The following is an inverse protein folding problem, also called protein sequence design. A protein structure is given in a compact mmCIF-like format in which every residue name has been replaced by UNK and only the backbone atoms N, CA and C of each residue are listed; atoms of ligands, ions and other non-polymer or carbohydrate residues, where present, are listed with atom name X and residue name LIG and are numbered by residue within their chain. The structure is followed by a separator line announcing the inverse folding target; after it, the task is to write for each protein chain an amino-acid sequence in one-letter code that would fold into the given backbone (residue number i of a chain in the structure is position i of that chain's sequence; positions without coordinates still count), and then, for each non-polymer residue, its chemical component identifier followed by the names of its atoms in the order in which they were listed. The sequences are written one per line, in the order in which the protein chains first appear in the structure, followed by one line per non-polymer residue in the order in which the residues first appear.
data_IF_977348771876
#
_entry.id   IF_977348771876
#
_cell.length_a   1.000
_cell.length_b   1.000
_cell.length_c   1.000
_cell.angle_alpha   90.00
_cell.angle_beta   90.00
_cell.angle_gamma   90.00
#
_symmetry.space_group_name_H-M   'P 1'
#
loop_
_entity.id
_entity.type
_entity.pdbx_description
1 polymer ?
#
# COMPACT_ATOMS: atom_id res chain seq x y z
N UNK A 1 -11.69 -15.45 -4.16
CA UNK A 1 -11.10 -14.73 -3.08
C UNK A 1 -11.06 -15.57 -1.78
N UNK A 2 -11.50 -15.86 -1.35
CA UNK A 2 -11.43 -16.12 0.38
C UNK A 2 -11.43 -17.32 -0.20
N UNK A 3 -11.12 -18.21 -0.68
CA UNK A 3 -10.94 -19.64 -0.70
C UNK A 3 -9.33 -19.82 -1.09
N UNK A 4 -8.67 -18.88 -2.14
CA UNK A 4 -7.40 -18.68 -2.67
C UNK A 4 -6.65 -18.11 -0.98
N UNK A 5 -7.39 -17.66 -0.40
CA UNK A 5 -6.79 -16.66 0.55
C UNK A 5 -6.40 -17.65 2.29
N UNK A 6 -7.57 -18.36 2.17
CA UNK A 6 -7.45 -19.63 3.36
C UNK A 6 -6.52 -20.77 2.68
N UNK A 7 -6.19 -20.99 1.47
CA UNK A 7 -5.19 -22.17 0.74
C UNK A 7 -3.62 -21.56 0.80
N UNK A 8 -3.95 -20.00 0.51
CA UNK A 8 -2.53 -19.43 0.59
C UNK A 8 -1.78 -19.61 2.34
N UNK A 9 -2.88 -19.21 3.35
CA UNK A 9 -2.68 -18.97 4.58
C UNK A 9 -2.34 -20.40 5.34
N UNK A 10 -2.58 -21.69 4.65
CA UNK A 10 -2.87 -23.19 5.23
C UNK A 10 -1.17 -23.06 4.46
N UNK A 11 -1.14 -23.04 3.49
CA UNK A 11 0.36 -23.10 2.40
C UNK A 11 1.38 -22.62 3.68
N UNK A 12 1.39 -21.46 3.75
CA UNK A 12 2.01 -20.51 4.89
C UNK A 12 2.55 -21.26 6.20
N UNK A 13 1.51 -21.54 6.95
CA UNK A 13 1.24 -22.13 8.01
C UNK A 13 2.36 -23.71 7.88
N UNK A 14 2.03 -24.47 6.57
CA UNK A 14 2.78 -25.70 6.61
C UNK A 14 4.34 -25.39 6.48
N UNK A 15 4.68 -24.45 5.84
CA UNK A 15 6.16 -23.76 5.53
C UNK A 15 6.75 -23.49 6.69
N UNK A 16 6.18 -22.84 7.28
CA UNK A 16 6.38 -22.52 8.66
C UNK A 16 6.55 -23.59 9.59
N UNK A 17 6.30 -24.27 10.03
CA UNK A 17 6.17 -25.57 10.88
C UNK A 17 6.74 -26.37 9.98
N UNK A 18 7.57 -26.21 8.91
CA UNK A 18 8.37 -27.22 8.08
C UNK A 18 9.55 -26.76 8.37
N UNK A 19 9.62 -25.66 8.00
CA UNK A 19 10.88 -24.82 8.33
C UNK A 19 11.67 -24.86 9.89
N UNK A 20 10.83 -24.52 10.89
CA UNK A 20 10.75 -24.97 12.20
C UNK A 20 11.39 -26.24 13.26
N UNK A 21 10.75 -27.02 12.34
CA UNK A 21 11.07 -28.58 12.47
C UNK A 21 12.43 -29.14 12.21
N UNK A 22 12.67 -28.65 10.68
CA UNK A 22 13.60 -28.87 10.50
C UNK A 22 14.90 -27.87 10.81
N UNK A 23 15.14 -26.50 11.39
CA UNK A 23 15.78 -26.03 12.33
C UNK A 23 16.16 -26.30 13.37
N UNK A 24 14.77 -26.87 14.64
CA UNK A 24 15.12 -27.73 15.58
C UNK A 24 15.88 -29.40 15.41
N UNK A 25 15.17 -30.14 14.22
CA UNK A 25 16.24 -31.25 14.02
C UNK A 25 17.81 -30.91 13.72
N UNK A 26 18.12 -30.24 12.66
CA UNK A 26 19.34 -30.01 12.52
C UNK A 26 20.22 -29.44 13.67
N UNK A 27 19.60 -28.63 14.25
CA UNK A 27 20.08 -28.24 15.84
C UNK A 27 20.66 -29.03 17.28
N UNK A 28 19.65 -29.78 17.08
CA UNK A 28 19.63 -31.04 18.23
C UNK A 28 20.86 -32.21 17.59
N UNK A 29 20.57 -32.35 16.08
CA UNK A 29 21.58 -33.25 15.35
C UNK A 29 22.73 -32.87 15.44
N UNK A 30 23.20 -31.67 15.25
CA UNK A 30 24.82 -31.03 15.53
C UNK A 30 25.25 -31.12 16.89
N UNK A 31 24.54 -31.04 17.64
CA UNK A 31 24.62 -31.35 19.77
C UNK A 31 24.70 -32.60 19.54
N UNK A 32 24.29 -33.92 19.28
CA UNK A 32 24.51 -35.35 19.34
C UNK A 32 25.39 -36.01 18.32
N UNK A 33 25.70 -35.20 17.50
CA UNK A 33 27.11 -35.85 16.59
C UNK A 33 27.71 -36.56 16.79
N UNK A 34 28.53 -36.10 17.60
CA UNK A 34 29.65 -36.28 18.26
C UNK A 34 28.80 -37.92 19.13
N UNK A 35 27.98 -38.06 19.57
CA UNK A 35 27.52 -39.74 20.02
C UNK A 35 27.02 -40.38 19.30
N UNK A 36 26.51 -40.08 18.35
CA UNK A 36 26.27 -41.03 16.99
C UNK A 36 26.95 -41.32 15.97
N UNK A 37 28.02 -40.79 15.93
CA UNK A 37 29.26 -40.97 15.36
C UNK A 37 30.17 -41.90 16.27
N UNK A 38 30.41 -41.98 17.40
CA UNK A 38 30.47 -43.08 18.25
C UNK A 38 29.86 -44.29 18.49
N UNK A 39 28.83 -44.22 18.20
CA UNK A 39 27.42 -45.77 17.96
C UNK A 39 27.87 -46.27 16.98
N UNK A 40 27.52 -45.31 15.77
CA UNK A 40 27.77 -45.95 14.38
C UNK A 40 28.09 -44.95 13.07
N UNK A 41 29.43 -45.35 12.48
CA UNK A 41 30.00 -44.30 11.35
C UNK A 41 28.34 -43.98 10.50
N UNK A 42 27.70 -45.68 9.74
CA UNK A 42 27.23 -45.55 8.71
C UNK A 42 25.68 -44.76 9.46
N UNK A 43 25.39 -44.68 10.43
CA UNK A 43 24.12 -44.14 10.98
C UNK A 43 24.46 -42.47 11.54
N UNK A 44 24.79 -42.10 11.22
CA UNK A 44 26.01 -40.65 11.13
C UNK A 44 26.05 -40.14 9.73
N UNK A 45 26.15 -41.33 8.55
CA UNK A 45 26.00 -40.49 7.42
C UNK A 45 24.54 -40.64 6.81
N UNK A 46 23.83 -41.95 7.60
CA UNK A 46 22.68 -41.63 6.95
C UNK A 46 21.81 -40.20 7.46
N UNK A 47 21.96 -40.02 8.69
CA UNK A 47 21.44 -38.68 9.36
C UNK A 47 22.11 -37.58 8.39
N UNK A 48 23.26 -37.50 8.49
CA UNK A 48 23.63 -36.50 7.50
C UNK A 48 22.71 -36.37 5.93
N UNK A 49 22.70 -37.04 5.94
CA UNK A 49 21.76 -37.41 4.23
C UNK A 49 20.50 -37.05 4.43
N UNK A 50 19.73 -37.27 5.46
CA UNK A 50 18.65 -37.15 6.22
C UNK A 50 18.42 -35.47 5.91
N UNK A 51 19.21 -34.52 6.94
CA UNK A 51 19.51 -33.16 7.08
C UNK A 51 19.87 -32.74 5.37
N UNK A 52 20.73 -32.96 4.87
CA UNK A 52 20.62 -32.73 3.42
C UNK A 52 19.41 -32.61 2.52
N UNK A 53 18.63 -34.17 2.74
CA UNK A 53 17.38 -34.30 1.81
C UNK A 53 16.09 -33.12 2.54
N UNK A 54 16.32 -33.11 3.55
CA UNK A 54 15.09 -31.91 4.35
C UNK A 54 15.33 -30.35 4.09
N UNK A 55 17.09 -29.81 3.99
CA UNK A 55 17.41 -28.52 3.45
C UNK A 55 16.58 -28.45 1.72
N UNK A 56 16.87 -29.88 1.03
CA UNK A 56 16.68 -29.45 -0.22
C UNK A 56 14.88 -29.63 -0.62
N UNK A 57 14.23 -29.97 0.29
CA UNK A 57 12.59 -30.19 0.31
C UNK A 57 12.43 -28.60 1.32
N UNK A 58 13.17 -28.12 1.88
CA UNK A 58 12.37 -26.54 2.12
C UNK A 58 12.82 -25.70 1.33
N UNK A 59 13.82 -25.39 0.53
CA UNK A 59 13.69 -25.10 -0.92
C UNK A 59 12.78 -25.32 -1.84
N UNK A 60 12.29 -26.15 -2.22
CA UNK A 60 11.54 -26.60 -2.68
C UNK A 60 10.48 -26.03 -2.40
N UNK A 61 9.96 -26.47 -1.26
CA UNK A 61 8.24 -25.49 -0.62
C UNK A 61 8.67 -24.39 -0.73
N UNK A 62 9.59 -23.53 0.08
CA UNK A 62 9.76 -22.32 -0.45
C UNK A 62 9.57 -21.54 -1.70
N UNK A 63 10.35 -22.64 -2.81
CA UNK A 63 10.64 -22.06 -4.12
C UNK A 63 8.97 -22.17 -4.98
N UNK A 64 7.79 -23.31 -4.25
CA UNK A 64 6.55 -23.32 -4.80
C UNK A 64 5.53 -22.23 -4.27
N UNK A 65 6.18 -22.21 -3.09
CA UNK A 65 4.96 -20.93 -2.46
C UNK A 65 5.67 -19.65 -2.82
N UNK A 66 6.55 -18.85 -3.15
CA UNK A 66 6.75 -17.99 -4.14
C UNK A 66 6.46 -18.22 -5.29
N UNK A 67 6.41 -18.77 -6.06
CA UNK A 67 6.41 -19.02 -7.30
C UNK A 67 4.75 -19.09 -7.58
N UNK A 68 4.05 -19.70 -6.88
CA UNK A 68 2.27 -19.42 -7.06
C UNK A 68 1.99 -18.66 -5.86
N UNK A 69 2.54 -17.99 -4.97
CA UNK A 69 1.79 -16.78 -4.51
C UNK A 69 2.42 -15.47 -4.12
N UNK A 70 3.11 -15.45 -4.60
CA UNK A 70 4.62 -14.40 -4.57
C UNK A 70 3.87 -12.68 -4.92
N UNK A 71 3.33 -12.70 -6.22
CA UNK A 71 2.65 -11.42 -6.29
C UNK A 71 1.33 -11.82 -6.36
N UNK A 72 0.25 -12.55 -5.61
CA UNK A 72 -0.92 -12.57 -5.33
C UNK A 72 -0.76 -12.17 -4.14
N UNK A 73 -0.01 -12.19 -3.47
CA UNK A 73 -0.13 -11.93 -1.55
C UNK A 73 -0.19 -10.18 -1.84
N UNK A 74 0.32 -9.36 -2.29
CA UNK A 74 0.40 -8.26 -1.87
C UNK A 74 -1.20 -7.66 -2.86
N UNK A 75 -1.51 -8.12 -3.84
CA UNK A 75 -2.64 -8.08 -4.74
C UNK A 75 -4.32 -8.18 -3.88
N UNK A 76 -3.73 -9.51 -3.03
CA UNK A 76 -5.26 -10.09 -2.29
C UNK A 76 -5.07 -8.98 -1.03
N UNK A 77 -4.18 -8.62 -0.34
CA UNK A 77 -3.83 -7.30 0.46
C UNK A 77 -4.17 -6.12 0.45
N UNK A 78 -3.87 -5.77 -1.11
CA UNK A 78 -4.56 -4.26 -1.39
C UNK A 78 -6.06 -4.37 -2.02
N UNK A 79 -6.77 -5.68 -1.98
CA UNK A 79 -8.18 -5.67 -2.35
C UNK A 79 -8.68 -5.92 -0.83
N UNK A 80 -7.90 -6.61 -0.10
CA UNK A 80 -8.51 -6.65 1.28
C UNK A 80 -8.57 -5.31 2.15
N UNK A 81 -7.40 -4.46 2.12
CA UNK A 81 -7.10 -3.06 2.81
C UNK A 81 -8.16 -1.82 2.25
N UNK A 82 -9.14 -2.43 0.72
CA UNK A 82 -9.90 -1.20 0.01
C UNK A 82 -11.19 -1.43 0.99
N UNK A 83 -11.18 -3.42 0.70
CA UNK A 83 -12.79 -3.46 0.99
C UNK A 83 -13.16 -3.14 2.90
N UNK A 84 -11.98 -2.82 3.45
CA UNK A 84 -12.41 -2.83 5.03
C UNK A 84 -11.95 -1.66 5.25
N UNK A 85 -11.69 -0.71 4.13
CA UNK A 85 -11.53 1.14 4.57
C UNK A 85 -12.37 0.88 4.33
N UNK A 86 -12.88 2.19 5.19
CA UNK A 86 -13.69 3.06 5.05
C UNK A 86 -14.44 4.28 4.07
N UNK A 87 -15.55 4.20 3.49
CA UNK A 87 -15.85 4.87 2.15
C UNK A 87 -15.52 6.10 1.96
N UNK A 88 -15.47 7.00 3.00
CA UNK A 88 -14.58 8.35 3.08
C UNK A 88 -14.33 8.67 4.40
N UNK A 89 -13.44 10.00 4.42
CA UNK A 89 -13.40 10.59 5.90
C UNK A 89 -13.90 11.67 5.94
N UNK A 90 -14.44 12.44 6.89
CA UNK A 90 -14.43 13.49 7.71
C UNK A 90 -13.49 14.78 7.65
N UNK A 91 -13.57 15.76 6.89
CA UNK A 91 -12.45 16.96 7.48
C UNK A 91 -12.72 17.38 8.81
N UNK A 92 -11.98 17.76 9.53
CA UNK A 92 -12.34 18.61 10.94
C UNK A 92 -12.18 20.28 10.75
N UNK A 93 -12.05 20.52 9.38
CA UNK A 93 -11.64 21.51 8.87
C UNK A 93 -12.65 22.16 8.99
N UNK A 94 -12.93 23.54 9.24
CA UNK A 94 -14.19 24.58 8.57
C UNK A 94 -14.85 24.00 6.98
N UNK A 95 -15.82 24.44 6.79
CA UNK A 95 -16.00 25.11 5.50
C UNK A 95 -15.71 25.89 4.42
N UNK A 96 -14.83 25.69 3.96
CA UNK A 96 -13.93 26.95 2.80
C UNK A 96 -14.14 26.54 1.41
N UNK A 97 -13.97 27.83 0.85
CA UNK A 97 -13.72 27.36 -1.20
C UNK A 97 -12.01 26.45 -1.35
N UNK A 98 -12.49 25.82 -2.04
CA UNK A 98 -10.99 25.67 -2.90
C UNK A 98 -9.72 26.53 -2.65
N UNK A 99 -9.50 27.65 -2.87
CA UNK A 99 -8.63 28.43 -2.76
C UNK A 99 -8.40 28.28 -1.19
N UNK A 100 -9.09 28.90 -0.32
CA UNK A 100 -8.67 29.25 1.03
C UNK A 100 -8.53 27.74 1.36
N UNK A 101 -9.17 26.47 1.06
CA UNK A 101 -8.85 25.25 1.84
C UNK A 101 -7.12 25.26 1.45
N UNK A 102 -6.48 25.33 -0.09
CA UNK A 102 -5.44 25.23 0.05
C UNK A 102 -4.22 26.19 0.66
N UNK A 103 -4.95 27.21 0.97
CA UNK A 103 -4.01 28.05 1.51
C UNK A 103 -3.81 27.59 2.66
N UNK A 104 -4.82 27.55 3.59
CA UNK A 104 -4.75 26.90 4.85
C UNK A 104 -3.50 25.75 4.90
N UNK A 105 -3.90 24.49 3.72
CA UNK A 105 -3.31 23.05 4.13
C UNK A 105 -1.89 23.69 3.98
N UNK A 106 -1.56 24.55 2.80
CA UNK A 106 0.23 25.04 2.32
C UNK A 106 0.55 25.75 3.80
N UNK A 107 0.15 26.46 4.24
CA UNK A 107 0.25 27.34 5.83
C UNK A 107 0.58 26.34 6.78
N UNK A 108 -0.16 25.66 7.12
CA UNK A 108 -0.19 24.34 7.96
C UNK A 108 1.38 23.26 7.41
N UNK A 109 1.59 22.87 6.06
CA UNK A 109 2.67 22.40 5.81
C UNK A 109 4.09 23.73 5.94
N UNK A 110 3.78 24.62 5.58
CA UNK A 110 5.16 25.82 5.90
C UNK A 110 5.23 25.98 7.31
N UNK A 111 4.31 25.80 8.48
CA UNK A 111 4.60 25.83 9.96
C UNK A 111 5.45 24.24 10.14
N UNK A 112 5.04 23.39 9.75
CA UNK A 112 6.00 22.01 9.73
C UNK A 112 7.19 22.46 9.25
N UNK A 113 7.49 23.39 8.56
CA UNK A 113 8.72 23.25 8.23
C UNK A 113 8.86 22.79 6.91
N UNK A 114 7.91 22.37 6.01
CA UNK A 114 8.35 21.76 4.76
C UNK A 114 9.11 23.38 3.82
N UNK A 115 9.80 22.74 2.53
CA UNK A 115 10.19 23.97 1.84
C UNK A 115 9.02 23.85 0.26
N UNK A 116 8.24 24.68 0.28
CA UNK A 116 7.03 25.36 -0.51
C UNK A 116 7.65 25.63 -2.10
N UNK A 117 6.81 25.27 -2.87
CA UNK A 117 7.02 25.70 -4.14
C UNK A 117 5.70 26.07 -4.55
N UNK A 118 5.34 27.24 -4.93
CA UNK A 118 3.96 27.90 -5.44
C UNK A 118 3.78 27.98 -6.69
N UNK A 119 2.83 27.23 -7.42
CA UNK A 119 2.73 27.73 -8.31
C UNK A 119 3.51 27.26 -9.52
N UNK A 120 3.47 25.79 -9.58
CA UNK A 120 4.98 25.44 -10.90
C UNK A 120 4.50 24.35 -11.77
N UNK A 121 5.23 24.54 -12.98
CA UNK A 121 5.08 24.05 -13.72
C UNK A 121 5.81 22.46 -14.12
N UNK A 122 5.34 21.21 -14.41
CA UNK A 122 6.05 19.82 -14.40
C UNK A 122 5.43 19.64 -16.03
N UNK A 123 6.25 20.08 -16.79
CA UNK A 123 5.92 19.23 -18.86
C UNK A 123 4.32 20.02 -18.33
N UNK A 124 3.18 19.51 -18.88
CA UNK A 124 2.51 20.46 -19.82
C UNK A 124 1.08 20.31 -18.58
N UNK A 125 1.37 20.05 -17.40
CA UNK A 125 0.90 20.56 -15.63
C UNK A 125 1.17 21.30 -15.12
N UNK A 126 0.25 22.05 -14.47
CA UNK A 126 0.46 23.12 -13.64
C UNK A 126 -0.18 22.68 -12.04
N UNK A 127 0.94 22.57 -11.15
CA UNK A 127 0.74 22.59 -9.60
C UNK A 127 0.61 23.60 -8.68
N UNK A 128 -0.58 23.69 -8.03
CA UNK A 128 -0.72 24.58 -6.98
C UNK A 128 0.51 24.89 -5.71
N UNK A 129 1.17 23.84 -5.57
CA UNK A 129 1.88 23.71 -3.81
C UNK A 129 2.69 22.30 -4.37
N UNK A 130 4.09 22.73 -3.91
CA UNK A 130 4.90 21.09 -3.92
C UNK A 130 5.67 21.57 -2.51
N UNK A 131 5.53 20.51 -1.65
CA UNK A 131 5.97 20.72 -0.79
C UNK A 131 6.93 19.64 -0.26
N UNK A 132 7.72 19.88 0.21
CA UNK A 132 9.34 19.28 0.44
C UNK A 132 9.83 18.76 1.87
N UNK A 133 9.80 17.61 2.68
CA UNK A 133 10.84 17.61 3.63
C UNK A 133 11.38 16.69 3.86
N UNK A 134 12.48 16.37 3.45
CA UNK A 134 13.29 14.90 3.89
C UNK A 134 13.08 13.84 2.62
N UNK A 135 12.57 12.96 3.02
CA UNK A 135 11.07 11.62 2.62
C UNK A 135 10.00 11.95 2.73
N UNK A 136 9.63 13.34 2.86
CA UNK A 136 8.21 13.35 2.65
C UNK A 136 7.72 14.08 1.35
N UNK A 137 6.97 14.12 0.68
CA UNK A 137 6.80 14.83 -0.25
C UNK A 137 5.21 15.11 -0.25
N UNK A 138 4.59 16.10 -0.36
CA UNK A 138 3.46 16.56 -0.88
C UNK A 138 2.96 17.32 -2.39
N UNK A 139 1.94 17.58 -2.83
CA UNK A 139 1.54 18.24 -3.80
C UNK A 139 0.24 18.54 -3.89
N UNK A 140 -0.01 19.79 -4.14
CA UNK A 140 -1.54 19.80 -4.20
C UNK A 140 -2.00 20.48 -5.26
N UNK A 141 -3.47 20.21 -5.51
CA UNK A 141 -3.85 20.76 -7.05
C UNK A 141 -4.91 20.70 -6.57
N UNK A 142 -5.78 21.96 -7.17
CA UNK A 142 -7.19 22.75 -7.40
C UNK A 142 -7.69 22.31 -8.59
N UNK A 143 -8.38 21.26 -8.57
CA UNK A 143 -9.41 21.23 -9.45
C UNK A 143 -10.98 21.29 -9.52
N UNK A 144 -11.51 21.48 -10.42
CA UNK A 144 -13.30 21.65 -10.58
C UNK A 144 -13.79 20.00 -11.07
N UNK A 145 -14.68 19.93 -10.59
CA UNK A 145 -15.71 18.53 -11.18
C UNK A 145 -14.19 17.62 -11.60
N UNK A 146 -13.27 17.04 -10.17
CA UNK A 146 -12.41 15.81 -10.62
C UNK A 146 -13.15 14.71 -11.04
N UNK A 147 -12.20 14.46 -12.23
CA UNK A 147 -12.45 12.88 -12.91
C UNK A 147 -11.38 11.88 -13.08
N UNK A 148 -11.52 10.34 -13.17
CA UNK A 148 -9.84 9.72 -12.86
C UNK A 148 -9.18 10.19 -13.82
N UNK A 149 -9.17 10.69 -15.35
CA UNK A 149 -8.23 11.16 -15.70
C UNK A 149 -7.05 12.10 -15.78
N UNK A 150 -7.86 12.96 -14.73
CA UNK A 150 -7.21 14.00 -13.92
C UNK A 150 -5.75 13.30 -13.18
N UNK A 151 -6.73 12.69 -12.04
CA UNK A 151 -5.84 12.02 -11.03
C UNK A 151 -4.76 11.40 -11.72
N UNK A 152 -5.08 10.12 -12.82
CA UNK A 152 -4.55 9.46 -13.21
C UNK A 152 -2.66 10.62 -13.80
N UNK A 153 -3.26 11.73 -14.76
CA UNK A 153 -2.56 12.24 -15.26
C UNK A 153 -1.70 13.22 -13.91
N UNK A 154 -1.96 13.60 -13.34
CA UNK A 154 -1.58 14.28 -12.43
C UNK A 154 -0.70 13.31 -11.30
N UNK A 155 -0.72 12.39 -11.15
CA UNK A 155 -0.15 11.13 -10.65
C UNK A 155 1.31 10.91 -11.46
N UNK A 156 0.78 10.92 -12.96
CA UNK A 156 1.99 10.64 -13.56
C UNK A 156 2.97 11.71 -13.63
N UNK A 157 2.54 13.15 -13.69
CA UNK A 157 3.14 14.25 -13.42
C UNK A 157 4.38 14.66 -12.47
N UNK A 158 3.57 14.43 -11.07
CA UNK A 158 3.95 13.89 -9.64
C UNK A 158 5.26 13.09 -9.65
N UNK A 159 5.05 11.90 -10.55
CA UNK A 159 6.02 11.16 -10.46
C UNK A 159 7.29 11.38 -11.35
N UNK A 160 6.91 12.39 -12.47
CA UNK A 160 8.17 12.70 -13.13
C UNK A 160 9.01 13.77 -12.30
N UNK A 161 8.30 14.81 -11.80
CA UNK A 161 8.98 15.73 -11.24
C UNK A 161 9.33 15.20 -10.00
N UNK A 162 9.26 14.06 -9.48
CA UNK A 162 10.01 13.73 -7.83
C UNK A 162 11.43 12.26 -8.54
N UNK A 163 11.27 12.26 -9.95
CA UNK A 163 11.57 11.02 -10.18
C UNK A 163 13.33 11.74 -11.32
N UNK A 164 12.55 12.85 -11.93
CA UNK A 164 13.01 13.64 -12.70
C UNK A 164 13.55 14.83 -12.57
N UNK A 165 12.93 15.65 -11.79
CA UNK A 165 13.60 16.96 -11.87
C UNK A 165 14.14 16.92 -10.29
N UNK A 166 13.42 15.97 -9.05
CA UNK A 166 13.76 16.14 -8.02
C UNK A 166 14.71 14.97 -7.28
N UNK A 167 14.93 14.11 -8.60
CA UNK A 167 15.86 13.03 -8.28
C UNK A 167 15.52 11.92 -6.78
N UNK A 168 14.09 12.15 -6.23
CA UNK A 168 14.08 11.29 -5.11
C UNK A 168 13.68 9.68 -5.54
N UNK A 169 14.53 8.96 -4.89
CA UNK A 169 14.86 7.46 -4.87
C UNK A 169 13.85 6.37 -3.90
N UNK A 170 13.80 7.34 -2.67
CA UNK A 170 12.64 7.11 -1.69
C UNK A 170 12.35 8.01 -0.35
N UNK A 171 10.70 7.26 -0.62
CA UNK A 171 9.97 8.30 0.78
C UNK A 171 8.54 8.11 0.06
N UNK A 172 8.00 9.45 0.95
CA UNK A 172 6.44 8.96 0.86
C UNK A 172 5.75 10.12 0.63
N UNK A 173 4.67 10.19 -0.78
CA UNK A 173 4.08 11.02 -1.46
C UNK A 173 2.82 10.72 -0.84
N UNK A 174 2.25 12.26 -0.94
CA UNK A 174 1.06 12.15 -0.77
C UNK A 174 0.89 13.64 -2.00
N UNK A 175 -0.08 12.57 -2.79
CA UNK A 175 -1.29 13.78 -4.47
C UNK A 175 -1.96 14.37 -3.27
N UNK A 176 -2.71 15.37 -3.40
CA UNK A 176 -4.18 16.10 -2.48
C UNK A 176 -4.63 17.06 -3.93
N UNK A 177 -5.59 16.21 -3.91
CA UNK A 177 -6.68 17.10 -5.08
C UNK A 177 -7.95 17.64 -4.16
N UNK A 178 -7.90 19.02 -4.23
CA UNK A 178 -8.57 19.71 -3.75
C UNK A 178 -9.65 20.02 -4.72
N UNK A 179 -11.09 19.48 -4.79
CA UNK A 179 -12.41 19.50 -5.57
C UNK A 179 -13.54 19.75 -5.39
N UNK A 180 -14.48 21.03 -5.91
CA UNK A 180 -15.56 21.18 -5.61
C UNK A 180 -16.65 19.73 -5.29
N UNK A 181 -16.45 18.82 -6.00
CA UNK A 181 -16.65 17.49 -6.90
C UNK A 181 -16.09 16.71 -6.99
N UNK A 182 -16.10 15.29 -6.54
CA UNK A 182 -15.52 14.50 -7.36
C UNK A 182 -16.22 13.18 -8.16
N UNK A 183 -15.94 12.64 -8.96
CA UNK A 183 -16.63 11.78 -9.97
C UNK A 183 -16.38 10.38 -8.91
N UNK A 184 -17.27 9.24 -8.98
CA UNK A 184 -16.90 7.65 -8.30
C UNK A 184 -16.01 7.24 -8.50
N UNK A 185 -15.62 7.42 -9.79
CA UNK A 185 -13.89 6.59 -10.85
C UNK A 185 -13.30 7.25 -10.34
N UNK A 186 -13.11 8.47 -9.85
CA UNK A 186 -12.00 9.08 -8.98
C UNK A 186 -11.61 9.43 -7.96
N UNK A 187 -13.00 9.16 -6.72
CA UNK A 187 -13.38 8.47 -5.50
C UNK A 187 -12.43 6.87 -5.13
N UNK A 188 -12.84 6.18 -6.53
CA UNK A 188 -12.37 4.88 -6.54
C UNK A 188 -10.94 4.56 -6.75
N UNK A 189 -10.02 5.82 -7.04
CA UNK A 189 -8.73 5.76 -7.49
C UNK A 189 -7.92 6.49 -6.39
N UNK A 190 -8.80 6.67 -5.38
CA UNK A 190 -8.11 7.42 -3.98
C UNK A 190 -7.57 6.40 -3.67
N UNK A 191 -8.15 5.23 -3.88
CA UNK A 191 -8.12 3.96 -2.78
C UNK A 191 -6.56 3.37 -3.03
N UNK A 192 -5.94 3.56 -3.61
CA UNK A 192 -4.78 3.25 -3.98
C UNK A 192 -3.43 3.61 -3.66
N UNK A 193 -2.71 2.97 -3.38
CA UNK A 193 -1.33 3.78 -2.93
C UNK A 193 -0.43 3.17 -4.37
N UNK A 194 0.71 4.00 -4.85
CA UNK A 194 1.40 3.60 -5.87
C UNK A 194 2.40 3.46 -5.50
N UNK A 195 3.43 2.47 -5.55
CA UNK A 195 4.74 2.06 -5.21
C UNK A 195 5.55 2.19 -6.27
N UNK A 196 6.73 3.17 -6.01
CA UNK A 196 7.71 3.00 -6.92
C UNK A 196 8.72 2.71 -6.77
N UNK A 197 9.57 1.82 -7.45
CA UNK A 197 11.05 1.24 -7.10
C UNK A 197 11.04 -0.03 -6.46
N UNK A 198 12.39 -0.46 -6.41
CA UNK A 198 12.45 -1.85 -5.96
C UNK A 198 11.93 -1.79 -4.38
N UNK A 199 11.06 -3.06 -4.24
CA UNK A 199 10.38 -3.10 -3.28
C UNK A 199 9.41 -1.80 -2.55
N UNK A 200 8.77 -0.87 -3.42
CA UNK A 200 8.29 0.48 -3.17
C UNK A 200 8.72 1.12 -1.63
N UNK A 201 10.37 1.35 -2.74
CA UNK A 201 10.93 2.98 -1.76
C UNK A 201 10.22 3.78 -1.96
N UNK A 202 9.52 4.09 -3.06
CA UNK A 202 8.83 5.62 -3.05
C UNK A 202 7.39 4.92 -2.85
N UNK A 203 6.11 5.58 -1.79
CA UNK A 203 5.03 5.19 -2.06
C UNK A 203 4.29 6.39 -2.50
N UNK A 204 3.31 6.43 -3.03
CA UNK A 204 2.52 7.95 -3.44
C UNK A 204 1.13 7.22 -3.09
N UNK A 205 -0.05 7.94 -2.20
CA UNK A 205 -0.71 7.86 -1.55
C UNK A 205 -1.74 8.98 -2.19
N UNK A 206 -2.78 8.73 -2.58
CA UNK A 206 -3.94 10.10 -2.97
C UNK A 206 -4.75 9.97 -2.54
N UNK A 207 -5.50 11.56 -2.21
CA UNK A 207 -6.13 12.29 -1.24
C UNK A 207 -7.00 13.33 -1.59
N UNK A 208 -8.80 12.74 -2.30
CA UNK A 208 -9.02 14.15 -2.60
C UNK A 208 -9.82 14.66 -1.25
N UNK A 209 -10.11 16.37 -1.34
CA UNK A 209 -10.71 16.82 -0.46
C UNK A 209 -11.20 17.04 -0.71
N UNK A 210 -12.95 16.89 -0.61
CA UNK A 210 -14.17 17.76 -1.44
C UNK A 210 -14.93 18.95 -0.84
N UNK A 211 -14.78 19.51 -0.85
CA UNK A 211 -14.84 20.75 -0.24
C UNK A 211 -16.11 21.08 0.23
N UNK A 212 -17.24 21.14 -0.76
CA UNK A 212 -18.73 21.07 -0.74
C UNK A 212 -19.36 20.16 0.65
N UNK A 213 -19.14 19.09 0.87
CA UNK A 213 -19.37 18.12 1.69
C UNK A 213 -18.68 18.26 2.96
N UNK A 214 -17.07 17.99 2.29
CA UNK A 214 -16.09 18.19 3.49
C UNK A 214 -15.77 16.72 3.65
N UNK A 215 -15.49 16.12 2.64
CA UNK A 215 -15.71 14.20 2.55
C UNK A 215 -14.10 14.52 1.96
N UNK A 216 -13.58 13.33 2.58
CA UNK A 216 -11.90 12.92 2.20
C UNK A 216 -12.36 11.27 1.93
N UNK A 217 -11.46 11.45 0.78
CA UNK A 217 -11.29 10.30 0.11
C UNK A 217 -9.82 9.96 -0.04
N UNK A 218 -9.50 8.74 0.88
CA UNK A 218 -7.67 8.18 0.55
C UNK A 218 -8.05 6.84 1.16
N UNK A 219 -7.11 5.83 0.89
CA UNK A 219 -6.81 4.37 1.07
C UNK A 219 -6.42 4.82 2.77
N UNK A 220 -7.38 4.59 3.75
CA UNK A 220 -7.03 4.73 5.65
C UNK A 220 -7.07 3.52 5.61
N UNK A 221 -6.89 1.95 5.85
CA UNK A 221 -6.59 0.74 6.57
C UNK A 221 -5.46 0.46 6.50
N UNK A 222 -4.70 1.40 5.65
CA UNK A 222 -3.24 0.71 6.16
C UNK A 222 -2.50 1.96 6.61
N UNK A 223 -1.85 1.27 7.67
CA UNK A 223 -1.40 2.50 8.60
C UNK A 223 -0.10 2.84 8.08
N UNK A 224 0.07 3.68 7.41
CA UNK A 224 1.32 4.49 6.34
C UNK A 224 1.73 5.82 7.08
N UNK A 225 3.01 5.73 6.70
CA UNK A 225 3.04 7.45 7.16
C UNK A 225 2.50 8.23 6.11
N UNK A 226 2.03 8.16 5.10
CA UNK A 226 0.94 8.93 4.12
C UNK A 226 -0.67 9.38 4.80
N UNK A 227 -0.76 8.06 5.16
CA UNK A 227 -1.77 7.89 6.06
C UNK A 227 -1.82 9.33 7.05
N UNK A 228 -0.81 9.35 8.07
CA UNK A 228 -0.45 10.37 8.87
C UNK A 228 0.06 11.43 8.10
N UNK A 229 0.15 11.96 6.71
CA UNK A 229 0.35 12.83 6.34
C UNK A 229 -0.80 13.40 6.21
N UNK A 230 -2.17 12.89 5.50
CA UNK A 230 -3.35 12.81 5.26
C UNK A 230 -3.64 13.70 6.34
N UNK A 231 -4.21 12.60 7.63
CA UNK A 231 -4.61 12.83 8.51
C UNK A 231 -4.45 14.58 9.23
N UNK A 232 -3.19 14.51 9.21
CA UNK A 232 -2.51 15.53 9.94
C UNK A 232 -2.57 16.92 8.76
N UNK A 233 -2.70 16.79 7.84
CA UNK A 233 -2.74 18.20 6.79
C UNK A 233 -3.67 18.55 5.73
N UNK A 234 -4.43 16.90 5.45
CA UNK A 234 -5.81 17.29 4.90
C UNK A 234 -6.91 17.20 5.56
N UNK A 235 -7.36 16.77 6.57
CA UNK A 235 -8.10 16.40 7.70
C UNK A 235 -7.97 17.42 8.43
N UNK A 236 -6.66 17.76 9.09
CA UNK A 236 -6.32 18.10 10.38
C UNK A 236 -7.12 17.59 11.66
N UNK A 237 -6.57 15.90 11.43
CA UNK A 237 -6.67 15.58 12.64
C UNK A 237 -5.79 14.86 13.04
N UNK A 238 -5.32 14.37 14.34
CA UNK A 238 -4.47 13.59 15.02
C UNK A 238 -4.75 12.15 14.85
N UNK A 239 -3.62 11.73 14.97
CA UNK A 239 -3.37 9.55 14.69
C UNK A 239 -3.87 9.49 15.93
N UNK A 240 -4.32 8.35 16.45
CA UNK A 240 -5.38 7.60 15.34
C UNK A 240 -6.56 8.29 15.05
N UNK A 241 -7.21 8.28 13.91
CA UNK A 241 -8.38 8.74 13.55
C UNK A 241 -9.77 8.59 14.10
N UNK A 242 -10.10 9.92 15.12
CA UNK A 242 -11.10 9.29 15.68
C UNK A 242 -12.35 8.99 15.04
N UNK A 243 -13.67 8.02 15.50
CA UNK A 243 -14.21 7.33 14.96
C UNK A 243 -15.47 8.04 14.64
N UNK A 244 -15.66 9.40 15.41
CA UNK A 244 -16.20 10.62 13.92
C UNK A 244 -15.94 11.12 13.25
N UNK A 245 -14.54 10.89 12.79
CA UNK A 245 -14.36 11.10 11.11
C UNK A 245 -14.23 9.99 10.52
N UNK A 246 -15.23 8.94 10.50
CA UNK A 246 -14.40 7.83 9.79
C UNK A 246 -15.98 7.15 9.36
N UNK A 247 -16.59 7.13 8.35
CA UNK A 247 -18.12 6.95 7.73
C UNK A 247 -17.69 5.55 7.56
N UNK A 248 -18.78 4.95 7.89
CA UNK A 248 -18.58 3.21 7.72
C UNK A 248 -19.03 2.67 7.03
N UNK A 249 -20.42 3.72 5.41
CA UNK A 249 -20.70 2.79 4.93
C UNK A 249 -19.97 2.46 3.82
N UNK A 250 -19.83 1.54 2.89
CA UNK A 250 -19.69 0.98 1.80
C UNK A 250 -19.79 1.68 0.60
N UNK A 251 -18.72 2.24 -0.07
CA UNK A 251 -18.77 2.71 -1.39
C UNK A 251 -19.21 1.98 -2.40
N UNK A 252 -20.70 2.31 -3.39
CA UNK A 252 -20.55 2.15 -4.26
C UNK A 252 -19.75 0.77 -5.23
N UNK A 253 -18.41 1.21 -5.40
CA UNK A 253 -16.88 1.08 -5.84
C UNK A 253 -16.75 -0.28 -5.09
N UNK A 254 -16.63 -0.11 -3.94
CA UNK A 254 -16.79 -1.16 -2.70
C UNK A 254 -17.30 -2.66 -3.29
N UNK A 255 -18.67 -2.22 -3.41
CA UNK A 255 -19.67 -3.24 -3.12
C UNK A 255 -19.35 -3.99 -4.72
N UNK A 256 -18.87 -3.53 -5.67
CA UNK A 256 -18.74 -3.97 -6.98
C UNK A 256 -17.34 -4.74 -7.40
N UNK A 257 -16.31 -3.89 -6.48
CA UNK A 257 -15.37 -4.92 -5.94
C UNK A 257 -15.65 -5.97 -5.25
N UNK A 258 -17.01 -6.27 -3.94
CA UNK A 258 -16.69 -7.43 -3.55
C UNK A 258 -17.17 -8.40 -4.07
N UNK A 259 -18.16 -8.26 -5.02
CA UNK A 259 -18.46 -9.39 -6.03
C UNK A 259 -17.40 -9.46 -7.13
N UNK A 260 -16.62 -8.68 -8.00
CA UNK A 260 -15.65 -8.91 -8.45
C UNK A 260 -14.40 -10.41 -7.55
N UNK A 261 -14.27 -9.50 -6.29
CA UNK A 261 -13.41 -10.65 -5.14
C UNK A 261 -13.86 -11.77 -5.32
N UNK A 262 -15.09 -12.11 -4.89
CA UNK A 262 -16.01 -13.39 -4.75
C UNK A 262 -15.26 -14.17 -6.17
N UNK A 263 -15.03 -13.44 -7.31
CA UNK A 263 -14.78 -14.42 -9.00
C UNK A 263 -13.16 -14.37 -8.86
N UNK A 264 -12.76 -14.18 -8.01
CA UNK A 264 -11.22 -14.24 -8.20
C UNK A 264 -10.78 -15.87 -7.95
N UNK A 265 -10.07 -15.92 -9.40
CA UNK A 265 -9.22 -17.36 -9.46
C UNK A 265 -7.56 -16.84 -9.28
N UNK A 266 -6.78 -17.89 -9.20
CA UNK A 266 -5.48 -17.63 -9.89
C UNK A 266 -4.89 -17.84 -10.74
N UNK A 267 -5.99 -18.44 -11.67
CA UNK A 267 -5.29 -18.46 -13.19
C UNK A 267 -6.33 -17.11 -13.79
N UNK A 268 -7.01 -16.78 -13.68
CA UNK A 268 -6.66 -15.47 -14.29
C UNK A 268 -6.46 -14.04 -13.90
N UNK A 269 -5.95 -14.41 -12.80
CA UNK A 269 -5.11 -13.23 -11.96
C UNK A 269 -3.50 -13.57 -13.09
N UNK A 270 -2.91 -14.85 -12.52
CA UNK A 270 -2.09 -15.37 -13.30
C UNK A 270 -1.97 -14.83 -15.20
N UNK A 271 -2.99 -14.75 -15.66
CA UNK A 271 -3.56 -14.42 -17.48
C UNK A 271 -3.46 -13.42 -17.40
N UNK A 272 -3.62 -12.25 -16.19
CA UNK A 272 -3.66 -10.86 -16.69
C UNK A 272 -5.41 -10.55 -16.49
N UNK A 273 -6.25 -11.48 -16.57
CA UNK A 273 -7.59 -10.70 -16.66
C UNK A 273 -8.32 -10.68 -15.53
N UNK A 274 -7.55 -9.76 -14.55
CA UNK A 274 -7.84 -9.34 -12.99
C UNK A 274 -7.58 -8.21 -12.42
N UNK A 275 -7.98 -7.29 -12.76
CA UNK A 275 -7.55 -5.78 -12.36
C UNK A 275 -8.37 -5.46 -11.45
N UNK A 276 -7.46 -4.25 -10.46
CA UNK A 276 -8.50 -3.70 -9.43
C UNK A 276 -9.52 -2.61 -9.86
N UNK A 277 -8.57 -1.79 -10.75
CA UNK A 277 -9.17 -0.89 -11.34
C UNK A 277 -8.70 -0.36 -13.17
#
# INVERSE_FOLDING_TARGET
MRSVRKKQKNFYKFLKGLVIFSVIFIFVYIGAEPYVKAYSANLAVGVNYACDILVLANLVVIFLYYSKYGKVESFLKDIENELEDAGYYISSREKENINDRCDTICKDLENNGYKISKNFDVKDFSFNVRALKGKNYFYIIKVENLDKNDVLAYLDEMIYDLTSNCFKRKGNGVLCLITDNAQEDAVEISKMITPLGRKGQLKIALAIDETDTGNVYFQGNEETKNKTLIANFVMNCDMPIKDNYIHKEKMPFQLELEKKAEKFTLKDFNNGNFYLH
#
